data_IF_301092774769
#
_entry.id   IF_301092774769
#
_cell.length_a   1.000
_cell.length_b   1.000
_cell.length_c   1.000
_cell.angle_alpha   90.00
_cell.angle_beta   90.00
_cell.angle_gamma   90.00
#
_symmetry.space_group_name_H-M   'P 1'
#
loop_
_entity.id
_entity.type
_entity.pdbx_description
1 polymer ?
#
# COMPACT_ATOMS: atom_id res chain seq x y z
N UNK A 1 11.94 -19.58 -26.39
CA UNK A 1 11.58 -18.43 -24.97
C UNK A 1 12.61 -18.40 -24.22
N UNK A 2 13.60 -17.53 -23.80
CA UNK A 2 13.82 -17.69 -22.25
C UNK A 2 13.53 -17.21 -21.27
N UNK A 3 13.03 -18.10 -20.37
CA UNK A 3 12.21 -18.22 -19.48
C UNK A 3 12.97 -17.02 -18.46
N UNK A 4 12.20 -15.88 -18.16
CA UNK A 4 12.91 -15.18 -17.01
C UNK A 4 12.96 -15.92 -15.88
N UNK A 5 14.10 -15.78 -15.79
CA UNK A 5 14.38 -16.50 -14.10
C UNK A 5 13.97 -16.09 -13.01
N UNK A 6 13.26 -16.95 -12.21
CA UNK A 6 12.25 -16.14 -11.00
C UNK A 6 13.33 -15.23 -10.17
N UNK A 7 14.68 -15.45 -9.87
CA UNK A 7 15.25 -14.87 -9.29
C UNK A 7 15.94 -12.89 -10.09
N UNK A 8 15.39 -13.10 -11.13
CA UNK A 8 15.49 -11.63 -11.52
C UNK A 8 14.54 -10.87 -12.08
N UNK A 9 13.10 -11.34 -11.93
CA UNK A 9 11.60 -10.49 -12.31
C UNK A 9 11.75 -9.71 -11.64
N UNK A 10 12.08 -8.60 -11.19
CA UNK A 10 11.98 -7.56 -10.48
C UNK A 10 13.29 -6.86 -10.84
N UNK A 11 14.12 -6.92 -11.54
CA UNK A 11 15.00 -6.12 -11.99
C UNK A 11 15.00 -4.48 -12.97
N UNK A 12 15.68 -3.83 -12.75
CA UNK A 12 15.27 -2.61 -12.92
C UNK A 12 14.15 -1.99 -12.32
N UNK A 13 13.09 -2.82 -11.19
CA UNK A 13 11.92 -1.96 -10.85
C UNK A 13 12.49 -1.23 -9.58
N UNK A 14 12.41 -0.05 -9.22
CA UNK A 14 12.04 0.52 -8.14
C UNK A 14 10.67 0.33 -7.29
N UNK A 15 10.65 0.15 -6.20
CA UNK A 15 9.60 -0.34 -5.36
C UNK A 15 9.18 0.82 -4.10
N UNK A 16 8.59 1.35 -4.01
CA UNK A 16 8.03 1.73 -2.60
C UNK A 16 7.43 1.39 -1.80
N UNK A 17 7.52 0.83 -0.36
CA UNK A 17 7.15 0.18 0.68
C UNK A 17 6.45 1.44 1.65
N UNK A 18 5.33 1.72 1.48
CA UNK A 18 4.68 2.85 2.68
C UNK A 18 4.10 2.09 3.78
N UNK A 19 4.81 1.05 4.46
CA UNK A 19 4.58 0.26 6.07
C UNK A 19 6.14 0.78 6.30
N UNK A 20 5.14 0.99 7.59
CA UNK A 20 6.04 0.78 8.66
C UNK A 20 6.69 -0.88 9.26
N UNK A 21 5.38 -1.39 9.97
CA UNK A 21 5.86 -2.86 10.51
C UNK A 21 6.50 -4.02 9.66
N UNK A 22 6.93 -4.24 9.91
CA UNK A 22 7.72 -5.76 8.84
C UNK A 22 8.24 -5.28 7.57
N UNK A 23 8.46 -3.76 7.01
CA UNK A 23 8.83 -3.24 6.26
C UNK A 23 10.08 -3.70 5.40
N UNK A 24 10.95 -4.28 6.42
CA UNK A 24 12.10 -4.97 6.25
C UNK A 24 11.77 -6.49 5.78
N UNK A 25 11.33 -7.07 6.31
CA UNK A 25 10.64 -8.61 5.64
C UNK A 25 10.16 -8.24 4.23
N UNK A 26 9.47 -7.30 3.97
CA UNK A 26 8.82 -7.14 2.44
C UNK A 26 9.98 -6.92 1.50
N UNK A 27 10.52 -5.68 2.06
CA UNK A 27 12.28 -4.81 1.66
C UNK A 27 12.74 -6.38 0.87
N UNK A 28 13.37 -6.67 1.87
CA UNK A 28 14.17 -8.63 1.84
C UNK A 28 13.83 -9.08 0.55
N UNK A 29 12.49 -9.68 0.54
CA UNK A 29 11.65 -10.32 -0.05
C UNK A 29 12.01 -9.73 -1.36
N UNK A 30 11.56 -8.47 -1.62
CA UNK A 30 11.41 -8.08 -2.94
C UNK A 30 12.92 -8.06 -4.00
N UNK A 31 14.03 -7.55 -2.88
CA UNK A 31 15.32 -7.13 -3.55
C UNK A 31 15.82 -8.63 -3.41
N UNK A 32 15.72 -9.62 -3.48
CA UNK A 32 16.18 -10.94 -3.21
C UNK A 32 15.19 -11.11 -4.68
N UNK A 33 14.25 -10.34 -5.66
CA UNK A 33 13.74 -11.00 -6.84
C UNK A 33 15.19 -10.03 -7.62
N UNK A 34 15.19 -8.99 -7.20
CA UNK A 34 16.45 -7.69 -8.27
C UNK A 34 15.53 -6.42 -8.05
N UNK A 35 14.54 -6.45 -7.10
CA UNK A 35 13.90 -5.02 -7.21
C UNK A 35 15.29 -3.80 -5.87
N UNK A 36 14.64 -2.32 -6.62
CA UNK A 36 15.62 -1.52 -5.56
C UNK A 36 14.16 -1.05 -4.79
N UNK A 37 14.45 -1.36 -3.38
CA UNK A 37 13.24 -0.85 -2.32
C UNK A 37 13.37 0.48 -1.70
N UNK A 38 12.45 0.96 -1.95
CA UNK A 38 12.37 2.09 -0.66
C UNK A 38 11.66 2.40 0.13
N UNK A 39 11.35 2.17 1.63
CA UNK A 39 11.01 2.55 2.43
C UNK A 39 10.57 3.79 2.96
N UNK A 40 9.20 3.53 2.59
CA UNK A 40 8.78 5.25 2.88
C UNK A 40 7.46 5.29 4.12
N UNK A 41 7.70 4.54 5.21
CA UNK A 41 6.26 4.47 6.16
C UNK A 41 5.56 5.83 6.59
N UNK A 42 4.60 5.56 5.87
CA UNK A 42 3.49 7.21 5.60
C UNK A 42 2.64 7.37 7.23
N UNK A 43 3.70 6.70 8.18
CA UNK A 43 2.84 6.90 9.66
C UNK A 43 3.82 5.84 10.10
N UNK A 44 3.62 6.32 11.87
CA UNK A 44 4.12 5.47 12.61
C UNK A 44 3.79 4.76 13.57
N UNK A 45 4.18 3.62 14.74
CA UNK A 45 3.17 3.18 15.53
C UNK A 45 3.66 3.75 16.48
N UNK A 46 3.09 4.41 17.91
CA UNK A 46 3.60 4.89 18.90
C UNK A 46 2.74 4.07 19.73
N UNK A 47 3.87 3.13 20.51
CA UNK A 47 3.37 1.97 21.67
C UNK A 47 3.56 2.97 23.28
N UNK A 48 2.68 2.57 23.92
CA UNK A 48 2.72 3.13 25.19
C UNK A 48 2.50 4.40 25.06
N UNK A 49 1.67 5.09 24.21
CA UNK A 49 1.19 6.67 24.13
C UNK A 49 0.42 7.26 25.48
N UNK A 50 -0.54 6.44 26.52
CA UNK A 50 -1.54 6.52 27.40
C UNK A 50 -1.86 5.20 28.15
N UNK A 51 -0.64 4.77 28.33
CA UNK A 51 -0.77 3.40 29.45
C UNK A 51 -1.72 3.85 30.56
N UNK A 52 -1.25 4.82 30.90
CA UNK A 52 -2.43 5.58 32.46
C UNK A 52 -3.67 5.72 32.11
N UNK A 53 -4.10 6.44 30.77
CA UNK A 53 -5.88 6.46 30.19
C UNK A 53 -6.02 5.10 30.23
N UNK A 54 -5.33 4.23 29.33
CA UNK A 54 -5.93 3.18 29.13
C UNK A 54 -5.97 2.03 30.35
N UNK A 55 -5.44 1.79 31.73
CA UNK A 55 -5.18 1.14 32.98
C UNK A 55 -6.70 1.85 33.73
N UNK A 56 -6.66 3.17 33.38
CA UNK A 56 -7.85 4.11 34.16
C UNK A 56 -9.22 3.25 33.28
N UNK A 57 -9.35 3.26 32.06
CA UNK A 57 -10.45 2.78 31.32
C UNK A 57 -10.64 1.24 31.76
N UNK A 58 -9.78 0.34 31.86
CA UNK A 58 -9.10 -0.99 32.53
C UNK A 58 -10.19 -1.32 33.91
N UNK A 59 -9.57 -0.45 35.10
CA UNK A 59 -10.37 -0.75 36.28
C UNK A 59 -12.11 -0.05 36.03
N UNK A 60 -12.45 0.96 35.48
CA UNK A 60 -14.03 1.47 34.71
C UNK A 60 -14.77 -0.01 34.36
N UNK A 61 -14.07 -0.75 32.98
CA UNK A 61 -14.51 -2.13 32.83
C UNK A 61 -14.74 -3.17 34.05
N UNK A 62 -13.20 -3.25 34.67
CA UNK A 62 -13.81 -4.16 36.11
C UNK A 62 -14.86 -3.68 36.74
N UNK A 63 -15.03 -2.27 37.18
CA UNK A 63 -16.08 -1.58 38.30
C UNK A 63 -17.24 -2.17 37.49
N UNK A 64 -17.39 -1.61 36.26
CA UNK A 64 -19.04 -1.86 36.08
C UNK A 64 -18.89 -2.41 34.29
N UNK A 65 -18.35 -3.90 34.67
CA UNK A 65 -18.92 -4.91 33.44
C UNK A 65 -19.65 -4.73 32.09
N UNK A 66 -18.94 -4.80 30.86
CA UNK A 66 -19.95 -4.11 30.04
C UNK A 66 -20.43 -5.80 29.66
N UNK A 67 -22.04 -5.79 28.85
CA UNK A 67 -22.94 -6.30 28.10
C UNK A 67 -22.09 -7.30 27.10
N UNK A 68 -21.26 -5.99 26.35
CA UNK A 68 -21.02 -6.38 24.27
C UNK A 68 -19.77 -6.15 24.41
N UNK A 69 -18.48 -7.02 24.45
CA UNK A 69 -16.88 -6.70 23.84
C UNK A 69 -17.21 -6.69 22.57
N UNK A 70 -16.72 -5.59 21.52
CA UNK A 70 -16.20 -5.39 20.63
C UNK A 70 -14.85 -5.66 19.92
N UNK A 71 -14.51 -6.43 19.56
CA UNK A 71 -12.63 -6.37 19.10
C UNK A 71 -12.58 -6.37 17.58
N UNK A 72 -12.02 -4.80 17.53
CA UNK A 72 -11.69 -4.52 16.10
C UNK A 72 -10.59 -5.13 15.62
N UNK A 73 -9.27 -5.43 16.26
CA UNK A 73 -8.11 -6.09 16.44
C UNK A 73 -7.08 -6.67 17.13
N UNK A 74 -6.98 -8.07 16.73
CA UNK A 74 -6.53 -9.00 17.41
C UNK A 74 -4.78 -8.47 17.88
N UNK A 75 -4.31 -7.84 17.28
CA UNK A 75 -3.25 -7.20 18.22
C UNK A 75 -3.93 -6.17 19.51
N UNK A 76 -4.91 -4.92 19.01
CA UNK A 76 -5.14 -4.75 19.95
C UNK A 76 -5.86 -4.81 21.29
N UNK A 77 -6.39 -6.20 20.75
CA UNK A 77 -7.16 -7.17 22.34
C UNK A 77 -5.69 -7.70 22.93
N UNK A 78 -5.22 -8.42 22.02
CA UNK A 78 -3.63 -8.91 23.18
C UNK A 78 -3.12 -7.86 23.87
N UNK A 79 -2.65 -7.00 23.24
CA UNK A 79 -1.99 -6.02 23.74
C UNK A 79 -2.55 -5.22 25.19
N UNK A 80 -4.03 -5.25 24.92
CA UNK A 80 -4.84 -4.62 26.29
C UNK A 80 -5.10 -5.76 27.15
N UNK A 81 -4.78 -7.06 26.82
CA UNK A 81 -4.80 -8.37 27.78
C UNK A 81 -3.91 -8.44 28.74
N UNK A 82 -2.60 -8.56 27.55
CA UNK A 82 -0.86 -8.30 28.02
C UNK A 82 -1.01 -7.35 28.29
N UNK A 83 -1.24 -6.01 28.91
CA UNK A 83 -1.04 -4.74 29.34
C UNK A 83 -1.68 -4.53 31.05
N UNK A 84 -2.69 -5.34 30.88
CA UNK A 84 -3.61 -5.74 32.29
C UNK A 84 -2.60 -6.55 32.63
N UNK A 85 -2.71 -7.74 32.14
CA UNK A 85 -1.84 -8.64 32.90
C UNK A 85 -0.50 -7.68 34.37
N UNK A 86 0.60 -7.56 32.63
CA UNK A 86 1.85 -6.52 33.74
C UNK A 86 1.28 -5.76 34.71
N UNK A 87 -0.02 -5.18 35.11
CA UNK A 87 -0.47 -4.56 35.90
C UNK A 87 -1.11 -5.15 36.77
N UNK A 88 -1.13 -6.30 36.92
CA UNK A 88 -1.89 -7.23 38.02
C UNK A 88 -3.39 -7.24 38.01
N UNK A 89 -3.97 -6.39 36.41
CA UNK A 89 -5.93 -6.39 36.65
C UNK A 89 -6.06 -7.93 35.95
N UNK A 90 -5.39 -8.85 35.43
CA UNK A 90 -5.98 -10.03 34.90
C UNK A 90 -7.24 -10.92 35.29
N UNK A 91 -6.81 -11.19 36.91
CA UNK A 91 -7.92 -12.28 36.98
C UNK A 91 -9.55 -11.22 37.58
N UNK A 92 -9.01 -10.03 37.65
CA UNK A 92 -10.48 -8.93 37.61
C UNK A 92 -11.13 -8.64 36.32
N UNK A 93 -10.67 -8.51 35.32
CA UNK A 93 -10.73 -8.31 34.03
C UNK A 93 -11.27 -9.57 33.22
N UNK A 94 -10.77 -10.68 33.12
CA UNK A 94 -11.08 -11.92 32.99
C UNK A 94 -12.63 -12.44 33.44
N UNK A 95 -12.95 -11.88 34.98
CA UNK A 95 -14.06 -12.36 35.47
C UNK A 95 -15.13 -10.88 35.07
N UNK A 96 -14.47 -9.61 34.76
CA UNK A 96 -15.76 -8.79 34.45
C UNK A 96 -15.92 -9.49 33.03
N UNK A 97 -15.01 -9.81 32.08
CA UNK A 97 -15.43 -9.68 30.84
C UNK A 97 -16.37 -11.36 30.58
N UNK A 98 -16.28 -12.15 31.50
CA UNK A 98 -16.55 -13.24 31.63
C UNK A 98 -18.09 -13.77 30.79
N UNK A 99 -19.04 -13.25 31.16
CA UNK A 99 -20.15 -13.17 30.51
C UNK A 99 -20.83 -12.21 29.47
N UNK A 100 -19.74 -11.33 29.14
CA UNK A 100 -19.87 -10.65 28.03
C UNK A 100 -20.32 -11.11 26.46
N UNK A 101 -21.00 -10.60 26.01
CA UNK A 101 -21.20 -10.99 24.23
C UNK A 101 -20.24 -10.20 23.46
N UNK A 102 -19.40 -11.16 22.68
CA UNK A 102 -18.11 -10.84 22.09
C UNK A 102 -18.17 -10.76 20.57
N UNK A 103 -18.06 -9.32 20.13
CA UNK A 103 -18.23 -9.10 18.64
C UNK A 103 -16.91 -9.21 18.29
N UNK A 104 -16.28 -10.20 17.27
CA UNK A 104 -15.01 -10.02 16.45
C UNK A 104 -15.46 -8.75 15.26
N UNK A 105 -14.63 -8.42 14.70
CA UNK A 105 -14.74 -7.25 13.27
C UNK A 105 -13.66 -8.32 12.19
N UNK A 106 -13.44 -9.95 12.48
CA UNK A 106 -12.90 -10.47 11.97
C UNK A 106 -12.29 -11.76 12.11
N UNK A 107 -11.63 -12.29 10.72
CA UNK A 107 -10.38 -13.42 11.59
C UNK A 107 -9.72 -13.23 12.34
N UNK A 108 -8.66 -12.14 12.31
CA UNK A 108 -7.60 -11.83 13.53
C UNK A 108 -8.30 -11.44 15.11
N UNK A 109 -9.34 -10.80 14.92
CA UNK A 109 -9.53 -10.59 16.28
C UNK A 109 -10.55 -11.52 16.61
N UNK A 110 -11.23 -12.60 16.49
CA UNK A 110 -11.78 -13.96 16.20
C UNK A 110 -10.28 -14.50 17.14
N UNK A 111 -9.58 -14.78 16.34
CA UNK A 111 -8.25 -16.06 16.99
C UNK A 111 -7.72 -15.15 17.90
N UNK A 112 -8.20 -13.63 18.47
CA UNK A 112 -7.47 -12.92 19.68
C UNK A 112 -8.30 -13.13 20.89
N UNK A 113 -9.38 -13.28 20.91
CA UNK A 113 -10.47 -13.44 21.33
C UNK A 113 -10.33 -15.15 22.31
N UNK A 114 -10.21 -15.98 20.79
CA UNK A 114 -10.05 -17.21 21.81
C UNK A 114 -8.77 -17.50 22.14
N UNK A 115 -7.67 -16.74 22.11
CA UNK A 115 -5.83 -17.28 22.73
C UNK A 115 -6.28 -16.40 24.40
N UNK A 116 -7.62 -15.72 24.56
CA UNK A 116 -7.36 -14.81 25.62
C UNK A 116 -8.04 -15.95 26.84
N UNK A 117 -8.98 -16.88 25.74
CA UNK A 117 -9.84 -17.95 26.88
C UNK A 117 -11.18 -17.54 26.51
N UNK A 118 -11.63 -16.37 25.54
CA UNK A 118 -13.10 -16.20 25.49
C UNK A 118 -13.57 -16.87 24.54
N UNK A 119 -14.95 -16.69 24.20
CA UNK A 119 -15.61 -17.22 22.65
C UNK A 119 -16.24 -16.18 22.21
N UNK A 120 -15.64 -16.30 20.84
CA UNK A 120 -16.66 -15.28 19.97
C UNK A 120 -18.12 -15.28 19.81
N UNK A 121 -19.12 -14.59 20.09
CA UNK A 121 -20.37 -14.90 19.69
C UNK A 121 -20.95 -14.88 17.98
N UNK A 122 -20.09 -13.41 18.22
CA UNK A 122 -20.42 -13.34 16.50
C UNK A 122 -19.13 -12.93 15.53
N UNK A 123 -18.84 -12.91 14.11
CA UNK A 123 -17.48 -12.87 13.92
C UNK A 123 -18.29 -12.02 12.34
N UNK A 124 -17.46 -10.99 12.37
CA UNK A 124 -17.62 -10.34 10.75
C UNK A 124 -17.39 -10.64 9.44
N UNK A 125 -17.91 -11.02 8.20
CA UNK A 125 -17.63 -11.59 7.12
C UNK A 125 -16.33 -10.53 6.55
N UNK A 126 -17.03 -9.50 6.07
CA UNK A 126 -16.46 -8.30 5.66
C UNK A 126 -14.83 -7.79 6.09
N UNK A 127 -15.07 -8.18 7.75
CA UNK A 127 -13.97 -7.71 8.10
C UNK A 127 -14.14 -6.04 8.58
N UNK A 128 -15.29 -5.26 8.26
CA UNK A 128 -15.50 -3.96 8.25
C UNK A 128 -16.35 -3.20 9.27
N UNK A 129 -15.90 -2.54 10.42
CA UNK A 129 -16.72 -1.98 11.63
C UNK A 129 -18.45 -1.38 10.76
N UNK A 130 -18.59 -1.22 9.96
CA UNK A 130 -19.51 -0.93 9.53
C UNK A 130 -20.64 -2.46 9.33
N UNK A 131 -20.14 -3.45 9.21
CA UNK A 131 -21.15 -4.81 9.34
C UNK A 131 -21.07 -5.37 10.98
N UNK A 132 -20.15 -4.79 11.44
CA UNK A 132 -20.53 -4.86 13.47
C UNK A 132 -21.29 -3.91 13.84
N UNK A 133 -21.51 -2.70 13.17
CA UNK A 133 -22.48 -1.64 13.05
C UNK A 133 -23.56 -1.94 13.32
N UNK A 134 -24.20 -2.41 11.91
CA UNK A 134 -24.95 -3.31 11.44
C UNK A 134 -26.18 -4.34 12.62
N UNK A 135 -24.65 -5.40 12.58
CA UNK A 135 -25.09 -6.58 13.63
C UNK A 135 -25.97 -5.89 14.46
N UNK A 136 -24.63 -5.26 15.67
CA UNK A 136 -25.47 -4.97 16.84
C UNK A 136 -26.71 -4.02 16.75
N UNK A 137 -27.06 -2.87 15.90
CA UNK A 137 -27.92 -2.12 15.67
C UNK A 137 -29.53 -2.97 15.89
N UNK A 138 -28.84 -4.55 14.56
CA UNK A 138 -30.33 -5.00 14.39
C UNK A 138 -30.64 -5.79 15.76
N UNK A 139 -29.42 -6.52 16.07
CA UNK A 139 -29.70 -6.91 17.43
C UNK A 139 -30.36 -6.36 18.98
N UNK A 140 -30.20 -4.92 19.12
CA UNK A 140 -30.68 -4.10 19.79
C UNK A 140 -29.82 -3.78 20.79
N UNK A 141 -29.38 -2.75 20.78
CA UNK A 141 -28.18 -1.80 22.07
C UNK A 141 -28.66 -0.86 22.74
N UNK A 142 -30.29 -0.50 22.60
CA UNK A 142 -30.43 0.55 23.65
C UNK A 142 -30.37 -0.37 24.89
N UNK A 143 -29.51 1.02 26.10
CA UNK A 143 -29.94 0.91 27.37
C UNK A 143 -28.36 -0.09 27.97
N UNK A 144 -27.72 -0.81 26.58
CA UNK A 144 -26.35 -1.69 27.04
C UNK A 144 -24.81 -0.84 26.90
N UNK A 145 -24.06 -1.61 27.63
CA UNK A 145 -22.67 -1.11 27.78
C UNK A 145 -21.80 -2.19 27.06
N UNK A 146 -21.36 -1.52 26.29
CA UNK A 146 -20.49 -1.83 24.73
C UNK A 146 -19.00 -1.61 25.29
N UNK A 147 -18.08 -2.36 25.52
CA UNK A 147 -16.97 -2.00 25.50
C UNK A 147 -15.90 -2.45 23.94
N UNK A 148 -15.72 -1.05 23.50
CA UNK A 148 -14.83 -1.25 22.06
C UNK A 148 -13.68 -0.66 22.13
N UNK A 149 -12.75 -2.34 21.85
CA UNK A 149 -11.63 -2.31 21.73
C UNK A 149 -11.00 -1.90 20.03
N UNK A 150 -10.35 -0.77 20.02
CA UNK A 150 -10.10 -0.10 18.71
C UNK A 150 -8.74 -0.59 18.18
N UNK A 151 -8.59 -0.30 16.98
CA UNK A 151 -6.88 -0.59 16.17
C UNK A 151 -6.68 1.39 16.55
N UNK A 152 -5.28 0.94 16.09
CA UNK A 152 -4.62 2.53 16.87
C UNK A 152 -5.02 3.85 16.46
N UNK A 153 -6.50 3.61 15.66
CA UNK A 153 -6.72 4.99 14.64
C UNK A 153 -7.54 6.01 15.46
N UNK A 154 -8.26 5.09 16.65
CA UNK A 154 -9.59 5.37 17.41
C UNK A 154 -10.87 4.84 16.51
N UNK A 155 -11.79 5.60 16.74
CA UNK A 155 -13.05 4.86 16.44
C UNK A 155 -13.00 5.31 15.09
N UNK A 156 -13.53 4.57 13.98
CA UNK A 156 -14.10 4.52 12.89
C UNK A 156 -15.50 5.33 12.10
N UNK A 157 -16.08 5.66 13.43
CA UNK A 157 -17.24 6.16 13.34
C UNK A 157 -18.61 5.06 13.90
N UNK A 158 -17.83 3.67 14.48
CA UNK A 158 -18.41 3.08 15.25
C UNK A 158 -18.95 2.96 16.46
N UNK A 159 -18.25 4.08 17.53
CA UNK A 159 -18.33 4.10 18.70
C UNK A 159 -19.94 5.34 18.90
N UNK A 160 -19.89 6.22 17.44
CA UNK A 160 -20.59 7.08 17.33
C UNK A 160 -22.15 6.55 16.89
N UNK A 161 -21.98 5.52 16.19
CA UNK A 161 -23.29 5.06 15.65
C UNK A 161 -24.03 4.00 16.80
N UNK A 162 -23.28 3.21 17.42
CA UNK A 162 -23.88 2.61 19.11
C UNK A 162 -24.20 3.52 19.83
N UNK A 163 -23.77 4.85 20.33
CA UNK A 163 -24.20 5.89 21.01
C UNK A 163 -25.03 6.51 20.82
N UNK A 164 -25.60 6.34 19.24
CA UNK A 164 -26.80 7.16 18.36
C UNK A 164 -28.07 6.01 18.44
N UNK A 165 -27.72 4.90 18.84
CA UNK A 165 -28.52 3.48 18.94
C UNK A 165 -28.70 3.68 20.22
N UNK A 166 -28.82 4.20 21.23
CA UNK A 166 -28.84 4.88 22.92
C UNK A 166 -28.02 3.58 23.54
N UNK A 167 -26.70 3.11 23.45
CA UNK A 167 -25.60 2.30 23.96
C UNK A 167 -24.86 2.99 25.25
N UNK A 168 -24.49 2.49 25.92
CA UNK A 168 -23.58 3.48 26.86
C UNK A 168 -22.06 2.78 26.41
N UNK A 169 -21.31 3.21 25.51
CA UNK A 169 -19.93 3.27 24.79
C UNK A 169 -18.70 3.31 25.74
N UNK A 170 -18.18 2.69 25.89
CA UNK A 170 -16.75 2.76 26.34
C UNK A 170 -15.66 2.20 25.44
N UNK A 171 -14.43 2.84 25.23
CA UNK A 171 -13.56 2.53 23.97
C UNK A 171 -11.72 2.02 24.81
N UNK A 172 -11.22 1.52 24.26
CA UNK A 172 -9.93 1.01 24.68
C UNK A 172 -9.42 0.80 23.40
N UNK A 173 -7.72 1.50 23.66
CA UNK A 173 -6.82 1.93 22.81
C UNK A 173 -5.29 1.76 23.10
N UNK A 174 -4.96 1.06 22.36
CA UNK A 174 -3.29 0.11 23.56
C UNK A 174 -2.58 0.47 22.56
N UNK A 175 -2.58 1.35 21.09
CA UNK A 175 -1.48 1.79 20.63
C UNK A 175 -2.30 3.03 19.35
N UNK A 176 -1.19 3.99 19.26
CA UNK A 176 -1.96 5.33 17.92
C UNK A 176 -0.91 5.23 16.87
N UNK A 177 -1.37 5.48 16.02
CA UNK A 177 -0.90 6.13 14.73
C UNK A 177 0.00 7.41 15.30
N UNK A 178 1.02 7.10 14.76
CA UNK A 178 2.11 8.75 14.81
C UNK A 178 2.06 9.07 13.33
N UNK A 179 2.99 10.48 13.26
CA UNK A 179 3.46 11.47 12.02
C UNK A 179 4.31 9.98 11.22
N UNK A 180 4.63 10.30 10.00
CA UNK A 180 5.46 9.46 9.31
C UNK A 180 6.83 9.96 9.77
N UNK A 181 7.84 8.88 10.69
CA UNK A 181 8.96 8.82 10.70
C UNK A 181 10.48 10.56 10.16
N UNK A 182 9.88 10.29 9.40
CA UNK A 182 10.69 11.08 7.95
C UNK A 182 9.56 11.67 7.05
N UNK A 183 8.71 12.62 7.33
CA UNK A 183 7.67 13.57 6.39
C UNK A 183 8.17 13.90 4.69
N UNK A 184 9.57 14.35 4.80
CA UNK A 184 10.56 14.37 3.28
C UNK A 184 10.60 13.53 2.67
N UNK A 185 10.82 12.19 3.61
CA UNK A 185 10.83 11.00 2.98
C UNK A 185 9.42 10.17 1.97
N UNK A 186 8.59 10.39 2.96
CA UNK A 186 7.24 10.37 2.13
C UNK A 186 6.95 11.27 1.28
N UNK A 187 7.01 12.18 1.09
CA UNK A 187 6.83 13.45 0.26
C UNK A 187 7.38 12.92 -1.33
N UNK A 188 9.05 12.60 -0.88
CA UNK A 188 9.80 12.13 -2.08
C UNK A 188 9.39 10.89 -2.63
N UNK A 189 8.59 9.88 -1.85
CA UNK A 189 8.15 8.46 -2.64
C UNK A 189 7.01 9.26 -3.40
N UNK A 190 6.03 10.06 -2.79
CA UNK A 190 5.50 10.25 -4.24
C UNK A 190 5.15 11.23 -4.68
N UNK A 191 6.24 11.52 -5.06
CA UNK A 191 6.63 12.80 -6.10
C UNK A 191 7.80 11.75 -7.10
N UNK A 192 8.02 10.22 -6.47
CA UNK A 192 9.03 9.67 -7.73
C UNK A 192 7.74 8.68 -7.56
N UNK A 193 6.73 8.31 -7.44
CA UNK A 193 5.52 7.21 -7.73
C UNK A 193 4.90 8.16 -9.01
N UNK A 194 4.71 9.20 -8.72
CA UNK A 194 4.22 10.39 -9.95
C UNK A 194 4.85 10.94 -11.15
N UNK A 195 6.35 10.70 -11.23
CA UNK A 195 7.30 10.97 -11.97
C UNK A 195 7.93 9.95 -12.98
N UNK A 196 7.25 8.87 -12.23
CA UNK A 196 8.07 7.55 -13.07
C UNK A 196 9.49 7.39 -12.52
N UNK A 197 10.15 7.59 -11.38
CA UNK A 197 10.96 7.01 -10.67
C UNK A 197 10.34 5.35 -9.68
N UNK A 198 9.04 5.19 -9.67
CA UNK A 198 9.09 4.13 -8.99
C UNK A 198 7.77 3.56 -10.08
N UNK A 199 8.11 2.04 -9.69
CA UNK A 199 7.07 0.98 -10.67
C UNK A 199 6.41 0.24 -9.83
N UNK A 200 6.42 0.69 -8.61
CA UNK A 200 5.27 0.36 -7.79
C UNK A 200 5.44 1.05 -6.02
N UNK A 201 4.11 0.57 -5.77
CA UNK A 201 4.06 1.37 -4.10
C UNK A 201 2.94 0.14 -3.92
N UNK A 202 3.62 -0.37 -2.26
CA UNK A 202 3.18 -1.09 -1.66
C UNK A 202 2.14 -0.88 -0.38
N UNK A 203 0.92 -1.19 -0.34
CA UNK A 203 0.71 -0.88 1.50
C UNK A 203 -0.69 -2.04 2.16
N UNK A 204 0.06 -2.06 3.64
CA UNK A 204 -0.17 -2.72 4.45
C UNK A 204 -1.20 -2.41 5.36
N UNK A 205 -1.96 -1.12 5.73
CA UNK A 205 -2.66 -1.06 6.24
C UNK A 205 -3.65 0.66 5.46
N UNK A 206 -4.70 0.42 5.83
CA UNK A 206 -5.46 1.49 5.56
C UNK A 206 -5.42 2.86 5.74
N UNK A 207 -4.87 3.07 6.78
CA UNK A 207 -4.51 4.38 7.51
C UNK A 207 -3.07 4.84 6.46
N UNK A 208 -2.34 3.88 7.07
CA UNK A 208 -0.68 4.40 5.84
C UNK A 208 -1.16 4.80 4.35
N UNK A 209 -2.15 3.73 4.03
CA UNK A 209 -2.88 4.57 2.22
C UNK A 209 -3.03 5.92 2.43
N UNK A 210 -3.92 6.15 3.32
CA UNK A 210 -4.68 7.32 3.51
C UNK A 210 -3.56 8.61 3.91
N UNK A 211 -2.68 8.37 4.70
CA UNK A 211 -1.81 9.15 4.63
C UNK A 211 -0.70 9.31 3.68
N UNK A 212 -0.11 8.27 3.01
CA UNK A 212 0.26 8.73 1.70
C UNK A 212 -0.09 9.52 0.67
N UNK A 213 -1.56 9.23 0.39
CA UNK A 213 -2.53 9.98 -0.34
C UNK A 213 -2.95 11.17 0.13
N UNK A 214 -2.82 11.40 1.37
CA UNK A 214 -2.60 12.90 1.57
C UNK A 214 -1.44 13.46 1.42
N UNK A 215 0.00 13.15 1.24
CA UNK A 215 1.22 13.69 1.63
C UNK A 215 1.46 13.63 -0.31
N UNK A 216 0.46 12.83 -1.07
CA UNK A 216 0.55 13.48 -2.82
C UNK A 216 -0.29 14.44 -2.69
N UNK A 217 -1.13 14.08 -2.40
CA UNK A 217 -2.45 16.02 -2.33
C UNK A 217 -1.77 17.01 -2.29
N UNK A 218 -0.87 17.08 -0.72
CA UNK A 218 -0.56 18.12 -0.59
C UNK A 218 0.55 18.73 -1.04
N UNK A 219 1.81 17.99 -2.05
CA UNK A 219 2.74 17.84 -2.90
C UNK A 219 2.25 18.02 -4.28
N UNK A 220 0.49 18.08 -4.56
CA UNK A 220 0.11 18.71 -5.69
C UNK A 220 0.31 17.54 -7.01
N UNK A 221 0.81 16.43 -6.56
CA UNK A 221 1.04 15.35 -7.67
C UNK A 221 0.15 13.94 -7.56
N UNK A 222 -0.91 13.93 -6.54
CA UNK A 222 -2.29 13.00 -6.90
C UNK A 222 -2.45 12.72 -8.06
N UNK A 223 -2.46 13.70 -9.06
CA UNK A 223 -3.14 13.23 -10.38
C UNK A 223 -2.35 12.55 -10.79
N UNK A 224 -0.97 13.26 -11.36
CA UNK A 224 0.38 12.46 -11.90
C UNK A 224 0.23 10.52 -11.76
N UNK A 225 -0.02 10.44 -10.05
CA UNK A 225 -0.20 8.76 -9.84
C UNK A 225 -1.59 8.55 -10.25
N UNK A 226 -2.76 9.10 -10.62
CA UNK A 226 -3.48 8.99 -10.80
C UNK A 226 -3.43 8.09 -12.66
N UNK A 227 -3.09 9.19 -13.11
CA UNK A 227 -2.84 8.45 -14.44
C UNK A 227 -1.58 7.34 -14.71
N UNK A 228 -0.87 7.11 -13.79
CA UNK A 228 0.23 6.66 -13.87
C UNK A 228 -0.47 5.16 -13.48
N UNK A 229 -1.13 4.63 -12.35
CA UNK A 229 -2.02 3.79 -12.02
C UNK A 229 -3.20 3.32 -13.15
N UNK A 230 -3.71 4.02 -13.77
CA UNK A 230 -5.13 3.75 -14.94
C UNK A 230 -3.90 3.45 -15.92
N UNK A 231 -2.93 3.66 -16.39
CA UNK A 231 -2.44 3.20 -17.57
C UNK A 231 -1.15 1.89 -17.34
N UNK A 232 -0.99 1.64 -16.33
CA UNK A 232 -0.47 0.53 -15.75
C UNK A 232 0.64 0.73 -15.57
N UNK A 233 1.58 2.10 -15.71
CA UNK A 233 2.46 2.45 -15.42
C UNK A 233 3.41 2.55 -13.95
N UNK A 234 2.13 2.52 -13.47
CA UNK A 234 2.67 2.46 -11.50
C UNK A 234 1.66 1.12 -11.25
N UNK A 235 2.45 0.31 -10.43
CA UNK A 235 1.22 -0.54 -9.54
C UNK A 235 1.22 -0.20 -8.17
N UNK A 236 0.02 0.28 -8.17
CA UNK A 236 -0.47 0.43 -6.42
C UNK A 236 -0.95 -0.96 -5.91
N UNK A 237 -0.48 -1.42 -5.04
CA UNK A 237 -0.50 -3.24 -4.59
C UNK A 237 -1.20 -3.01 -2.80
N UNK A 238 -2.08 -3.56 -2.39
CA UNK A 238 -2.65 -3.69 -1.29
C UNK A 238 -2.53 -5.06 -0.89
N UNK A 239 -2.52 -4.62 0.84
CA UNK A 239 -2.10 -6.90 0.97
C UNK A 239 -3.59 -6.84 1.46
N UNK A 240 -4.79 -6.49 1.11
CA UNK A 240 -6.16 -6.95 1.22
C UNK A 240 -7.32 -5.55 0.80
N UNK A 241 -8.23 -5.97 1.23
CA UNK A 241 -9.46 -5.03 0.50
C UNK A 241 -9.95 -3.70 1.24
N UNK A 242 -9.65 -3.79 2.72
CA UNK A 242 -10.02 -2.79 3.86
C UNK A 242 -8.59 -1.52 3.69
N UNK A 243 -7.47 -2.55 2.96
CA UNK A 243 -6.01 -1.21 3.07
C UNK A 243 -6.21 -0.55 1.12
N UNK A 244 -7.44 -1.77 0.64
CA UNK A 244 -7.67 -1.22 -0.55
C UNK A 244 -8.91 0.65 -0.98
N UNK A 245 -9.41 0.62 0.16
CA UNK A 245 -10.11 1.30 0.22
C UNK A 245 -9.72 3.13 0.52
N UNK A 246 -9.20 3.21 0.86
CA UNK A 246 -8.52 4.73 0.61
C UNK A 246 -8.04 5.49 -0.84
N UNK A 247 -7.57 3.53 -1.56
CA UNK A 247 -6.66 4.13 -2.52
C UNK A 247 -7.83 4.12 -3.56
N UNK A 248 -8.95 3.54 -3.25
CA UNK A 248 -10.56 3.32 -4.36
C UNK A 248 -11.10 4.44 -4.69
N UNK A 249 -11.34 5.24 -3.26
CA UNK A 249 -11.65 6.71 -2.97
C UNK A 249 -11.09 7.85 -3.38
N UNK A 250 -9.70 7.91 -3.46
CA UNK A 250 -8.98 8.56 -4.15
C UNK A 250 -8.78 8.26 -5.91
N UNK A 251 -9.59 7.66 -6.46
CA UNK A 251 -9.76 6.76 -8.00
C UNK A 251 -8.11 6.44 -7.68
N UNK A 252 -7.77 5.75 -7.56
CA UNK A 252 -6.16 4.99 -7.74
C UNK A 252 -6.88 3.30 -7.84
N UNK A 253 -6.31 3.06 -9.21
CA UNK A 253 -6.21 1.81 -9.82
C UNK A 253 -5.33 0.65 -9.05
N UNK A 254 -5.60 -0.16 -8.49
CA UNK A 254 -5.09 -0.60 -7.37
C UNK A 254 -5.33 -2.63 -7.14
N UNK A 255 -4.42 -3.11 -6.77
CA UNK A 255 -4.21 -4.31 -7.07
C UNK A 255 -4.25 -4.98 -5.39
N UNK A 256 -5.32 -6.20 -5.66
CA UNK A 256 -5.41 -6.91 -4.20
C UNK A 256 -4.44 -7.40 -4.28
N UNK A 257 -3.85 -8.29 -3.39
CA UNK A 257 -3.14 -9.60 -2.72
C UNK A 257 -4.52 -10.59 -2.46
N UNK A 258 -4.03 -11.86 -3.36
CA UNK A 258 -4.90 -12.58 -3.37
C UNK A 258 -5.42 -13.03 -1.60
N UNK A 259 -4.07 -13.21 -0.34
CA UNK A 259 -4.35 -13.51 1.06
C UNK A 259 -4.24 -12.33 1.32
N UNK A 260 -4.47 -11.68 2.34
CA UNK A 260 -4.11 -11.07 4.00
C UNK A 260 -3.03 -11.16 4.34
N UNK A 261 -1.55 -10.81 3.58
CA UNK A 261 -0.60 -11.42 3.83
C UNK A 261 0.75 -11.17 3.28
N UNK A 262 1.69 -10.57 3.90
CA UNK A 262 3.08 -10.14 3.08
C UNK A 262 3.49 -10.62 1.82
N UNK A 263 3.59 -12.63 2.81
CA UNK A 263 4.02 -13.10 0.98
C UNK A 263 3.55 -13.17 0.02
N UNK A 264 1.79 -12.87 -0.02
CA UNK A 264 0.73 -12.51 -1.08
C UNK A 264 1.26 -11.72 -1.84
N UNK A 265 1.24 -10.32 -0.67
CA UNK A 265 1.32 -9.16 -1.11
C UNK A 265 2.97 -8.82 -2.38
N UNK A 266 4.09 -9.51 -1.44
CA UNK A 266 5.03 -9.55 -2.71
C UNK A 266 5.04 -10.36 -3.68
N UNK A 267 4.19 -11.65 -3.79
CA UNK A 267 4.19 -12.21 -4.86
C UNK A 267 3.05 -12.09 -6.45
N UNK A 268 2.20 -11.00 -5.75
CA UNK A 268 1.39 -10.08 -6.66
C UNK A 268 2.28 -9.43 -7.32
N UNK A 269 3.41 -8.81 -6.65
CA UNK A 269 4.72 -7.55 -7.36
C UNK A 269 5.19 -8.35 -8.04
N UNK A 270 5.93 -9.77 -7.78
CA UNK A 270 6.70 -10.41 -8.38
C UNK A 270 6.12 -11.36 -9.38
N UNK A 271 4.63 -11.52 -9.69
CA UNK A 271 4.16 -12.40 -10.75
C UNK A 271 3.65 -11.23 -11.53
N UNK A 272 3.37 -9.55 -11.01
CA UNK A 272 2.64 -8.71 -12.21
C UNK A 272 3.86 -8.53 -12.95
N UNK A 273 5.60 -8.30 -12.30
CA UNK A 273 6.72 -7.93 -13.58
C UNK A 273 7.04 -9.13 -14.20
N UNK A 274 7.01 -10.13 -13.21
CA UNK A 274 8.00 -11.54 -13.68
C UNK A 274 7.09 -12.08 -15.01
N UNK A 275 5.41 -12.33 -14.88
CA UNK A 275 4.84 -12.87 -15.32
C UNK A 275 4.19 -12.07 -17.07
N UNK A 276 4.63 -11.24 -17.05
CA UNK A 276 4.45 -10.26 -18.20
C UNK A 276 2.99 -9.41 -18.15
N UNK A 277 2.64 -8.87 -17.03
CA UNK A 277 1.22 -8.55 -17.07
C UNK A 277 1.56 -6.47 -16.98
N UNK A 278 2.85 -6.55 -16.64
CA UNK A 278 3.39 -5.20 -17.25
C UNK A 278 3.07 -4.61 -17.80
N UNK A 279 2.76 -3.35 -18.30
CA UNK A 279 2.20 -3.26 -19.81
C UNK A 279 4.06 -3.33 -21.03
N UNK A 280 3.55 -3.88 -21.73
CA UNK A 280 5.00 -4.13 -22.96
C UNK A 280 3.87 -3.50 -24.54
N UNK A 281 5.24 -3.97 -25.23
CA UNK A 281 4.87 -3.69 -26.44
C UNK A 281 5.77 -4.41 -27.35
N UNK A 282 5.20 -5.10 -28.50
CA UNK A 282 5.92 -6.07 -29.45
C UNK A 282 6.60 -5.16 -30.59
N UNK A 283 8.48 -5.90 -30.15
CA UNK A 283 9.36 -4.85 -31.43
C UNK A 283 10.09 -6.50 -31.93
N UNK A 284 10.47 -6.24 -32.78
CA UNK A 284 11.31 -7.61 -33.40
C UNK A 284 12.48 -7.71 -32.66
N UNK A 285 13.16 -7.12 -31.95
CA UNK A 285 13.91 -7.83 -30.85
C UNK A 285 13.30 -8.35 -29.93
N UNK A 286 11.64 -8.38 -29.62
CA UNK A 286 11.22 -8.98 -28.51
C UNK A 286 10.04 -8.19 -27.57
N UNK A 287 9.30 -8.64 -26.91
CA UNK A 287 8.84 -7.78 -25.88
C UNK A 287 9.34 -6.21 -25.44
N UNK A 288 8.74 -5.23 -25.49
CA UNK A 288 9.78 -4.17 -24.78
C UNK A 288 8.66 -4.13 -23.13
N UNK A 289 9.48 -4.06 -22.11
CA UNK A 289 8.75 -3.52 -20.99
C UNK A 289 9.80 -2.68 -20.24
N UNK A 290 9.08 -1.41 -20.09
CA UNK A 290 9.83 -0.25 -19.62
C UNK A 290 9.97 -0.13 -18.11
N UNK A 291 10.81 0.26 -17.47
CA UNK A 291 11.25 -0.22 -15.78
C UNK A 291 11.90 1.28 -15.02
N UNK A 292 11.54 1.73 -14.20
CA UNK A 292 12.49 3.26 -13.74
C UNK A 292 13.40 3.03 -13.68
N UNK A 293 14.20 1.54 -13.47
CA UNK A 293 15.55 1.72 -13.90
C UNK A 293 16.20 1.30 -15.10
N UNK A 294 15.30 0.79 -16.34
CA UNK A 294 16.05 0.68 -17.46
C UNK A 294 14.90 -0.11 -18.40
N UNK A 295 15.10 -1.05 -19.25
CA UNK A 295 14.37 -1.74 -19.91
C UNK A 295 14.66 -3.20 -20.04
N UNK A 296 13.25 -3.96 -19.81
CA UNK A 296 13.38 -5.22 -20.25
C UNK A 296 12.85 -5.58 -21.71
N UNK A 297 14.01 -6.05 -22.69
CA UNK A 297 13.75 -6.47 -24.06
C UNK A 297 14.03 -8.10 -24.14
N UNK A 298 12.52 -9.03 -25.01
CA UNK A 298 12.75 -10.21 -25.03
C UNK A 298 13.43 -11.10 -23.79
N UNK A 299 13.06 -10.47 -22.66
CA UNK A 299 13.75 -10.81 -21.25
C UNK A 299 14.85 -10.44 -20.87
N UNK A 300 15.55 -9.80 -21.07
CA UNK A 300 16.87 -9.34 -21.02
C UNK A 300 16.86 -8.01 -20.55
N UNK A 301 16.90 -7.68 -18.88
CA UNK A 301 17.13 -6.30 -18.75
C UNK A 301 18.61 -5.74 -18.99
N UNK A 302 18.76 -4.29 -19.27
CA UNK A 302 19.03 -3.30 -19.89
C UNK A 302 19.33 -2.28 -18.69
N UNK A 303 20.11 -1.66 -18.19
CA UNK A 303 20.53 -0.75 -17.24
C UNK A 303 19.95 0.70 -17.94
N UNK A 304 18.95 1.58 -17.68
CA UNK A 304 19.07 2.87 -18.76
C UNK A 304 19.45 3.94 -17.42
N UNK A 305 19.82 5.02 -17.89
CA UNK A 305 19.94 6.56 -17.41
C UNK A 305 18.36 6.74 -17.13
N UNK A 306 18.30 7.83 -15.76
CA UNK A 306 16.80 8.30 -16.10
C UNK A 306 16.33 9.37 -16.98
N UNK A 307 17.35 9.61 -17.82
CA UNK A 307 16.65 10.66 -18.94
C UNK A 307 16.31 9.08 -19.96
N UNK A 308 16.94 7.95 -19.81
CA UNK A 308 17.06 7.48 -21.08
C UNK A 308 15.69 6.29 -20.68
N UNK A 309 15.58 5.83 -19.55
CA UNK A 309 14.04 5.73 -19.01
C UNK A 309 13.16 6.43 -19.21
N UNK A 310 12.88 7.21 -19.09
CA UNK A 310 11.96 8.66 -19.24
C UNK A 310 11.78 8.74 -20.49
N UNK A 311 12.47 8.94 -21.57
CA UNK A 311 12.79 9.19 -22.92
C UNK A 311 12.16 7.28 -23.81
N UNK A 312 12.47 6.60 -22.63
CA UNK A 312 11.59 5.46 -23.42
C UNK A 312 10.16 4.84 -23.44
N UNK A 313 9.81 5.55 -21.82
CA UNK A 313 8.79 5.48 -21.77
C UNK A 313 7.68 6.37 -22.17
N UNK A 314 8.24 7.42 -22.30
CA UNK A 314 6.74 8.33 -23.55
C UNK A 314 6.84 7.63 -24.85
N UNK A 315 8.32 7.07 -25.18
CA UNK A 315 8.13 6.47 -26.70
C UNK A 315 7.13 5.21 -26.49
N UNK A 316 7.35 4.76 -25.72
CA UNK A 316 6.67 3.36 -24.89
C UNK A 316 5.02 3.66 -25.12
N UNK A 317 4.70 4.89 -24.11
CA UNK A 317 3.16 5.42 -23.96
C UNK A 317 2.88 5.70 -25.32
N UNK A 318 3.57 6.32 -26.73
CA UNK A 318 3.04 6.65 -27.52
C UNK A 318 2.67 5.61 -28.60
N UNK A 319 3.14 4.26 -28.19
CA UNK A 319 2.63 3.01 -29.03
C UNK A 319 3.05 2.91 -30.59
N UNK A 320 4.43 3.63 -31.06
CA UNK A 320 5.13 3.95 -32.38
C UNK A 320 4.38 4.91 -33.27
N UNK A 321 3.83 5.75 -32.27
CA UNK A 321 2.99 7.06 -32.80
C UNK A 321 4.37 7.76 -32.42
N UNK A 322 4.94 9.05 -33.60
CA UNK A 322 6.05 9.84 -33.21
C UNK A 322 6.38 11.15 -32.42
N UNK A 323 6.57 11.25 -31.66
CA UNK A 323 6.72 12.33 -30.80
C UNK A 323 7.96 13.12 -31.40
N UNK A 324 7.45 14.51 -30.82
CA UNK A 324 8.43 15.66 -31.70
C UNK A 324 9.78 15.82 -30.18
N UNK A 325 10.75 16.59 -31.01
CA UNK A 325 11.58 17.56 -29.84
C UNK A 325 11.11 17.66 -28.82
N UNK A 326 10.15 18.85 -28.78
CA UNK A 326 9.40 19.72 -27.97
C UNK A 326 8.66 18.55 -27.03
N UNK A 327 7.50 17.87 -27.36
CA UNK A 327 7.24 16.42 -26.86
C UNK A 327 8.09 16.00 -25.62
N UNK A 328 9.24 15.21 -26.50
CA UNK A 328 10.00 14.18 -25.55
C UNK A 328 11.07 15.74 -24.74
N UNK A 329 11.19 16.57 -25.03
CA UNK A 329 12.22 17.62 -24.11
C UNK A 329 11.52 17.85 -22.91
N UNK A 330 9.99 17.96 -22.77
CA UNK A 330 8.91 17.87 -21.46
C UNK A 330 8.64 16.48 -20.50
N UNK A 331 9.29 15.67 -21.17
CA UNK A 331 9.74 14.16 -19.98
C UNK A 331 10.87 14.11 -19.70
N UNK A 332 11.74 15.09 -20.08
CA UNK A 332 13.57 15.01 -19.35
C UNK A 332 13.62 15.13 -18.07
N UNK A 333 13.94 14.80 -17.20
CA UNK A 333 14.09 15.18 -15.76
C UNK A 333 15.31 16.50 -15.81
N UNK A 334 15.25 17.28 -15.32
CA UNK A 334 16.22 18.32 -14.95
C UNK A 334 15.44 19.81 -15.68
N UNK A 335 16.23 20.74 -16.06
CA UNK A 335 15.92 22.03 -16.01
C UNK A 335 16.27 22.34 -17.63
N UNK A 336 16.88 21.83 -18.33
CA UNK A 336 17.87 22.15 -19.61
C UNK A 336 16.73 20.85 -20.60
N UNK A 337 15.34 21.95 -20.65
CA UNK A 337 14.44 21.26 -21.81
C UNK A 337 14.74 21.67 -23.25
N UNK A 338 15.47 21.50 -24.07
CA UNK A 338 16.21 21.83 -25.13
C UNK A 338 16.33 21.14 -26.35
N UNK A 339 16.09 20.76 -27.54
CA UNK A 339 16.28 20.12 -28.41
C UNK A 339 17.71 19.07 -28.66
N UNK A 340 18.69 19.66 -28.36
CA UNK A 340 19.96 19.45 -27.88
C UNK A 340 20.05 17.82 -26.96
N UNK A 341 19.46 18.33 -25.62
CA UNK A 341 18.98 17.69 -24.77
C UNK A 341 18.54 15.88 -25.16
N UNK A 342 16.99 17.03 -25.58
CA UNK A 342 16.61 15.16 -26.44
C UNK A 342 17.94 14.40 -27.54
N UNK A 343 18.45 14.94 -28.25
CA UNK A 343 19.23 14.23 -29.33
C UNK A 343 20.54 13.30 -28.44
N UNK A 344 21.07 14.33 -27.42
CA UNK A 344 22.15 13.53 -26.82
C UNK A 344 21.62 12.10 -25.75
N UNK A 345 20.03 12.64 -24.57
CA UNK A 345 19.58 11.89 -24.46
C UNK A 345 19.27 10.38 -25.52
N UNK A 346 18.69 10.64 -26.70
CA UNK A 346 18.75 9.53 -27.76
C UNK A 346 19.96 9.12 -27.75
N UNK A 347 20.73 9.54 -28.30
CA UNK A 347 21.84 8.47 -28.28
C UNK A 347 22.49 8.11 -27.68
N UNK A 348 22.59 8.65 -26.23
CA UNK A 348 22.79 7.34 -24.84
C UNK A 348 21.84 6.04 -24.55
N UNK A 349 20.48 6.67 -25.23
CA UNK A 349 20.03 4.81 -25.14
C UNK A 349 20.10 4.68 -25.81
N UNK A 350 20.10 4.89 -27.36
CA UNK A 350 20.60 3.57 -28.65
C UNK A 350 21.92 2.90 -28.15
N UNK A 351 23.16 3.60 -28.01
CA UNK A 351 24.30 3.34 -27.06
C UNK A 351 23.66 2.03 -26.25
N UNK A 352 23.12 2.50 -24.95
CA UNK A 352 22.65 1.30 -24.11
C UNK A 352 21.81 0.35 -24.87
N UNK A 353 21.10 0.55 -25.58
CA UNK A 353 20.28 -0.73 -26.39
C UNK A 353 21.08 -1.71 -27.10
N UNK A 354 22.36 -1.42 -27.33
CA UNK A 354 23.61 -2.43 -27.70
C UNK A 354 23.30 -2.97 -29.32
N UNK A 355 22.66 -1.72 -29.85
CA UNK A 355 22.18 -2.21 -31.54
C UNK A 355 21.10 -2.54 -31.97
N UNK A 356 20.12 -2.63 -30.40
CA UNK A 356 18.49 -3.21 -31.45
C UNK A 356 17.94 -1.78 -31.57
N UNK A 357 17.54 -1.94 -33.02
CA UNK A 357 16.86 -1.05 -33.94
C UNK A 357 15.60 -0.44 -33.12
N UNK A 358 15.30 -0.57 -31.84
CA UNK A 358 13.98 0.05 -31.31
C UNK A 358 13.55 1.66 -31.18
N UNK A 359 14.49 2.28 -31.50
CA UNK A 359 14.16 4.19 -31.11
C UNK A 359 14.38 4.81 -32.97
N UNK A 360 13.28 4.48 -33.52
CA UNK A 360 13.66 5.56 -35.08
C UNK A 360 13.50 7.02 -34.95
N UNK A 361 14.71 7.43 -36.01
CA UNK A 361 14.54 8.72 -36.42
C UNK A 361 13.31 9.29 -37.38
N UNK A 362 12.54 9.96 -37.34
CA UNK A 362 11.46 10.33 -38.52
C UNK A 362 12.14 11.69 -38.68
N UNK A 363 12.91 12.02 -39.83
CA UNK A 363 13.00 12.57 -40.44
C UNK A 363 12.61 14.03 -40.47
N UNK A 364 13.28 15.68 -39.67
CA UNK A 364 11.89 16.34 -39.27
C UNK A 364 10.85 16.05 -38.69
N UNK A 365 10.51 15.38 -37.69
CA UNK A 365 9.39 15.05 -37.04
C UNK A 365 9.82 14.87 -35.81
N UNK A 366 10.81 13.93 -35.61
CA UNK A 366 11.16 13.45 -33.88
C UNK A 366 11.28 12.37 -33.95
N UNK A 367 11.17 11.31 -33.14
CA UNK A 367 11.34 10.01 -32.67
C UNK A 367 10.00 9.20 -32.52
N UNK A 368 10.38 7.79 -32.99
CA UNK A 368 8.86 7.01 -32.34
C UNK A 368 9.57 5.37 -31.94
N UNK A 369 8.67 4.45 -30.98
CA UNK A 369 9.16 3.24 -31.09
C UNK A 369 9.32 2.36 -32.20
N UNK A 370 10.19 1.19 -32.60
CA UNK A 370 9.67 0.32 -33.21
C UNK A 370 8.87 -0.71 -33.07
N UNK A 371 7.74 -0.47 -32.70
CA UNK A 371 6.44 -1.54 -32.29
C UNK A 371 6.20 -1.98 -33.69
N UNK A 372 5.91 -3.53 -33.73
CA UNK A 372 5.10 -4.51 -34.53
C UNK A 372 3.63 -4.50 -34.45
N UNK A 373 2.84 -4.34 -35.13
CA UNK A 373 2.02 -4.93 -35.62
C UNK A 373 1.81 -6.75 -35.06
N UNK A 374 0.93 -7.09 -34.53
CA UNK A 374 0.76 -8.35 -33.34
C UNK A 374 -0.14 -8.95 -35.12
#
# INVERSE_FOLDING_TARGET
>A
MPVRTLDSALAGCTIIVAADRRSVDLATALERRGAVVHRAPALSIVTGADDVEMLARTERVIADPPDIVVVTTGVGFRGWMDAAHEHGLDEALDAALRDAHFVARGPKAHGAIQQAGFTADWVAESETSAEVAEYLRASGVAGKRILVQHHGAGSDGLDEVLTDAGADVLSITVYRWGPPPDPEVVRRSAMQAAGGEADAVLFTSAPGAASWIAVAQEAGVLDGIRRRSHSGRLLLASVGPITAAPLHAADLHTVIADRGRLGSLARTVISHFGGGRAPSLPTEPGRVEVRSGGVVVGGEFIPLSRSAAALLEALASAGGRVLSRADLGGVLPGAERNAHAVEVAVARLREALGGRELVHTVVKRGYRLAVTED
#
